data_IF_153535118407
#
_entry.id   IF_153535118407
#
_cell.length_a   1.000
_cell.length_b   1.000
_cell.length_c   1.000
_cell.angle_alpha   90.00
_cell.angle_beta   90.00
_cell.angle_gamma   90.00
#
_symmetry.space_group_name_H-M   'P 1'
#
loop_
_entity.id
_entity.type
_entity.pdbx_description
1 polymer ?
#
# COMPACT_ATOMS: atom_id res chain seq x y z
N UNK A 1 14.18 -21.71 4.23
CA UNK A 1 12.54 -21.45 3.92
C UNK A 1 12.31 -20.93 2.09
N UNK A 2 13.39 -20.11 1.58
CA UNK A 2 12.93 -20.31 0.01
C UNK A 2 12.71 -20.75 -0.67
N UNK A 3 13.78 -22.06 -0.64
CA UNK A 3 14.35 -23.06 -1.06
C UNK A 3 12.73 -23.82 -1.68
N UNK A 4 11.90 -23.92 -0.49
CA UNK A 4 10.69 -24.36 -1.29
C UNK A 4 10.23 -23.76 -2.01
N UNK A 5 9.59 -22.60 -2.31
CA UNK A 5 8.91 -21.99 -3.49
C UNK A 5 10.04 -22.02 -4.77
N UNK A 6 11.28 -22.58 -5.04
CA UNK A 6 11.67 -22.30 -5.86
C UNK A 6 11.03 -23.30 -6.94
N UNK A 7 10.37 -24.23 -7.08
CA UNK A 7 9.65 -25.15 -8.17
C UNK A 7 8.62 -23.70 -8.58
N UNK A 8 7.96 -23.15 -8.23
CA UNK A 8 7.09 -22.49 -8.39
C UNK A 8 7.26 -20.93 -9.27
N UNK A 9 8.91 -20.84 -9.01
CA UNK A 9 9.46 -19.16 -9.60
C UNK A 9 9.82 -19.97 -11.16
N UNK A 10 10.11 -21.66 -11.77
CA UNK A 10 10.02 -21.87 -13.27
C UNK A 10 8.36 -22.13 -13.30
N UNK A 11 7.37 -21.76 -12.94
CA UNK A 11 5.88 -21.84 -13.22
C UNK A 11 5.82 -20.96 -13.71
N UNK A 12 5.62 -20.38 -14.61
CA UNK A 12 5.42 -18.97 -14.89
C UNK A 12 3.76 -18.22 -15.32
N UNK A 13 2.80 -19.05 -15.09
CA UNK A 13 1.43 -18.98 -14.83
C UNK A 13 1.16 -18.52 -13.43
N UNK A 14 1.33 -16.63 -13.28
CA UNK A 14 0.95 -16.02 -12.50
C UNK A 14 1.58 -16.09 -11.61
N UNK A 15 3.12 -16.43 -11.92
CA UNK A 15 3.87 -15.23 -10.72
C UNK A 15 4.65 -14.24 -11.64
N UNK A 16 4.43 -13.09 -10.92
CA UNK A 16 4.96 -11.70 -10.96
C UNK A 16 6.20 -11.33 -9.90
N UNK A 17 6.63 -10.52 -10.34
CA UNK A 17 8.27 -10.04 -9.64
C UNK A 17 8.99 -11.29 -9.40
N UNK A 18 9.99 -11.87 -10.09
CA UNK A 18 10.24 -12.87 -9.44
C UNK A 18 11.33 -12.30 -8.51
N UNK A 19 11.82 -11.52 -9.15
CA UNK A 19 13.00 -10.52 -8.33
C UNK A 19 12.93 -10.50 -7.06
N UNK A 20 11.40 -9.97 -6.73
CA UNK A 20 11.39 -9.75 -5.28
C UNK A 20 11.25 -10.84 -4.34
N UNK A 21 10.75 -11.94 -4.59
CA UNK A 21 11.06 -13.29 -4.02
C UNK A 21 12.13 -13.48 -2.87
N UNK A 22 13.68 -12.84 -3.51
CA UNK A 22 14.58 -13.10 -3.05
C UNK A 22 15.54 -11.97 -1.89
N UNK A 23 15.47 -12.12 -0.81
CA UNK A 23 16.28 -11.33 0.36
C UNK A 23 17.73 -10.67 -0.06
N UNK A 24 18.01 -9.62 -0.29
CA UNK A 24 18.95 -9.47 -0.59
C UNK A 24 19.76 -7.53 0.56
N UNK A 25 20.28 -8.39 1.23
CA UNK A 25 20.65 -7.76 2.58
C UNK A 25 21.41 -5.92 2.61
N UNK A 26 21.53 -5.86 0.98
CA UNK A 26 22.61 -4.81 0.31
C UNK A 26 21.58 -4.01 -0.66
N UNK A 27 20.01 -4.64 -0.83
CA UNK A 27 19.33 -3.97 -1.71
C UNK A 27 18.68 -2.23 -1.71
N UNK A 28 19.49 -1.52 -0.43
CA UNK A 28 19.10 0.11 -0.96
C UNK A 28 19.89 0.64 -1.42
N UNK A 29 20.79 0.41 -2.36
CA UNK A 29 21.10 0.44 -3.51
C UNK A 29 20.49 0.08 -4.81
N UNK A 30 19.48 -0.61 -4.68
CA UNK A 30 19.01 -1.06 -5.58
C UNK A 30 17.51 -0.25 -5.65
N UNK A 31 17.06 0.04 -4.41
CA UNK A 31 15.50 0.65 -4.14
C UNK A 31 15.28 1.56 -5.27
N UNK A 32 14.17 1.07 -6.10
CA UNK A 32 13.41 1.86 -7.07
C UNK A 32 12.09 2.38 -5.84
N UNK A 33 12.22 3.77 -6.65
CA UNK A 33 11.07 4.86 -6.10
C UNK A 33 9.82 4.40 -5.77
N UNK A 34 9.15 4.10 -4.70
CA UNK A 34 8.23 3.65 -4.20
C UNK A 34 7.08 4.49 -5.03
N UNK A 35 6.51 3.57 -6.29
CA UNK A 35 5.08 4.43 -7.06
C UNK A 35 3.86 4.48 -5.83
N UNK A 36 3.52 3.96 -5.55
CA UNK A 36 2.39 4.23 -4.21
C UNK A 36 2.08 2.72 -3.61
N UNK A 37 2.14 3.09 -2.52
CA UNK A 37 1.29 2.23 -1.10
C UNK A 37 1.02 1.24 -1.45
N UNK A 38 0.93 0.44 -1.46
CA UNK A 38 -0.15 -1.44 -1.48
C UNK A 38 -0.64 -1.83 -0.20
N UNK A 39 -2.11 -1.85 0.02
CA UNK A 39 -2.84 -1.95 1.40
C UNK A 39 -2.37 -3.53 2.09
N UNK A 40 -1.91 -4.73 1.28
CA UNK A 40 -1.88 -6.07 1.23
C UNK A 40 -0.08 -6.24 2.07
N UNK A 41 0.37 -4.42 1.87
CA UNK A 41 2.41 -4.75 2.54
C UNK A 41 2.62 -3.46 2.36
N UNK A 42 1.83 -3.04 3.51
CA UNK A 42 2.69 -1.24 4.31
C UNK A 42 2.95 -1.56 5.46
N UNK A 43 3.50 -0.78 6.15
CA UNK A 43 3.93 -0.78 7.09
C UNK A 43 4.30 0.74 7.95
N UNK A 44 3.53 1.29 8.65
CA UNK A 44 3.76 2.91 9.42
C UNK A 44 3.77 2.75 11.03
N UNK A 45 4.48 3.69 11.79
CA UNK A 45 4.45 3.97 12.86
C UNK A 45 3.40 4.23 13.51
N UNK A 46 2.70 3.80 14.46
CA UNK A 46 1.61 4.30 15.71
C UNK A 46 1.43 6.12 15.34
N UNK A 47 2.41 6.53 15.55
CA UNK A 47 1.97 8.25 15.54
C UNK A 47 2.11 8.09 14.54
N UNK A 48 2.18 7.97 13.44
CA UNK A 48 2.33 8.46 11.34
C UNK A 48 0.67 8.38 11.55
N UNK A 49 0.28 6.65 11.73
CA UNK A 49 -1.48 6.54 11.27
C UNK A 49 -1.67 7.90 12.55
N UNK A 50 -1.57 7.62 13.22
CA UNK A 50 -2.56 9.17 14.54
C UNK A 50 -2.64 10.54 14.00
N UNK A 51 -1.56 11.01 13.45
CA UNK A 51 -0.95 12.01 13.11
C UNK A 51 -2.30 12.51 11.90
N UNK A 52 -2.50 11.60 11.22
CA UNK A 52 -3.87 11.47 10.32
C UNK A 52 -5.38 10.92 10.94
N UNK A 53 -5.56 10.56 12.08
CA UNK A 53 -6.70 10.35 12.20
C UNK A 53 -6.82 8.48 11.87
N UNK A 54 -5.52 7.68 11.47
CA UNK A 54 -5.87 6.67 11.05
C UNK A 54 -6.69 6.18 9.52
N UNK A 55 -6.92 5.42 9.16
CA UNK A 55 -8.27 5.05 7.86
C UNK A 55 -9.40 5.51 7.81
N UNK A 56 -9.75 6.05 6.92
CA UNK A 56 -10.84 6.65 6.35
C UNK A 56 -11.94 5.66 6.55
N UNK A 57 -13.06 5.70 7.10
CA UNK A 57 -14.12 4.79 6.61
C UNK A 57 -15.13 5.21 6.00
N UNK A 58 -15.17 5.99 5.19
CA UNK A 58 -15.75 6.71 3.99
C UNK A 58 -15.01 5.93 2.82
N UNK A 59 -14.74 5.24 2.88
CA UNK A 59 -13.99 4.05 2.01
C UNK A 59 -14.68 2.62 1.87
N UNK A 60 -15.74 2.87 1.73
CA UNK A 60 -16.85 1.52 2.20
C UNK A 60 -17.10 0.55 0.80
N UNK A 61 -15.93 0.73 -0.31
CA UNK A 61 -15.83 -0.11 -1.87
C UNK A 61 -15.01 -0.78 -1.47
N UNK A 62 -14.35 -2.19 -1.44
CA UNK A 62 -13.36 -2.53 -1.89
C UNK A 62 -12.11 -2.27 -3.15
N UNK A 63 -11.17 -2.67 -2.98
CA UNK A 63 -9.95 -2.49 -4.27
C UNK A 63 -9.59 -1.11 -4.18
N UNK A 64 -9.44 -0.19 -3.88
CA UNK A 64 -9.47 0.76 -4.29
C UNK A 64 -9.63 2.57 -3.30
N UNK A 65 -8.67 3.01 -3.04
CA UNK A 65 -8.83 4.51 -2.47
C UNK A 65 -8.32 4.41 -0.81
N UNK A 66 -8.48 3.38 0.12
CA UNK A 66 -7.87 3.60 1.22
C UNK A 66 -6.35 4.18 1.13
N UNK A 67 -5.56 2.46 0.48
CA UNK A 67 -4.08 2.85 0.57
C UNK A 67 -3.22 4.10 -0.29
N UNK A 68 -3.92 4.39 -1.31
CA UNK A 68 -3.72 5.89 -2.01
C UNK A 68 -4.22 6.97 -0.97
N UNK A 69 -5.11 7.34 -0.54
CA UNK A 69 -5.58 8.07 0.59
C UNK A 69 -4.76 7.78 1.63
N UNK A 70 -4.65 7.05 2.45
CA UNK A 70 -3.02 7.20 3.39
C UNK A 70 -2.29 7.90 2.58
N UNK A 71 -1.50 7.52 1.83
CA UNK A 71 0.13 7.74 1.12
C UNK A 71 -0.36 9.00 1.13
N UNK A 72 -1.28 10.10 0.15
CA UNK A 72 -0.97 11.08 0.22
C UNK A 72 -1.47 11.54 1.51
N UNK A 73 -1.79 11.43 2.42
CA UNK A 73 -2.03 12.35 3.93
C UNK A 73 -0.82 12.42 4.40
N UNK A 74 -0.05 11.11 4.52
CA UNK A 74 1.20 11.26 5.14
C UNK A 74 2.21 11.78 4.18
N UNK A 75 2.10 11.63 3.05
CA UNK A 75 3.21 12.72 2.36
C UNK A 75 3.10 14.22 2.77
N UNK A 76 1.59 14.49 3.04
CA UNK A 76 1.26 15.86 2.43
C UNK A 76 1.84 16.34 4.54
N UNK A 77 1.24 15.40 5.69
CA UNK A 77 2.25 15.49 6.88
C UNK A 77 3.72 15.75 6.67
N UNK A 78 4.42 15.64 5.69
CA UNK A 78 5.99 15.36 5.84
C UNK A 78 6.78 13.94 5.73
N UNK A 79 5.98 12.87 6.02
CA UNK A 79 6.50 11.59 6.32
C UNK A 79 6.90 11.33 5.45
N UNK A 80 8.03 10.56 5.15
CA UNK A 80 8.91 9.62 4.07
C UNK A 80 7.87 8.52 3.57
N UNK A 81 8.00 7.83 2.30
CA UNK A 81 7.91 6.36 1.93
C UNK A 81 8.85 5.83 1.66
N UNK A 82 9.25 4.66 2.12
CA UNK A 82 10.27 3.69 1.88
C UNK A 82 10.18 2.50 1.14
N UNK A 83 10.95 2.01 0.42
CA UNK A 83 10.71 0.48 0.10
C UNK A 83 11.42 -0.86 0.33
N UNK A 84 10.88 -1.32 0.85
CA UNK A 84 11.29 -2.29 1.50
C UNK A 84 11.62 -3.75 0.59
N UNK A 85 11.30 -3.27 -0.13
CA UNK A 85 11.75 -4.56 -2.03
C UNK A 85 13.14 -5.29 -1.50
N UNK A 86 12.85 -6.48 -1.43
CA UNK A 86 14.40 -7.32 -0.85
C UNK A 86 14.85 -7.63 0.39
N UNK A 87 13.98 -6.93 1.13
CA UNK A 87 14.26 -6.71 2.47
C UNK A 87 12.69 -7.58 3.55
N UNK A 88 11.70 -6.70 3.08
CA UNK A 88 10.32 -7.48 3.62
C UNK A 88 9.51 -8.12 2.26
N UNK A 89 9.83 -9.65 2.17
CA UNK A 89 9.31 -9.90 1.61
C UNK A 89 7.77 -10.77 1.60
N UNK A 90 6.69 -10.50 1.05
CA UNK A 90 5.79 -11.09 1.23
C UNK A 90 5.42 -11.89 -0.49
N UNK A 91 4.74 -13.47 -0.15
CA UNK A 91 4.13 -13.62 -0.78
C UNK A 91 2.77 -13.97 -0.84
N UNK A 92 2.26 -13.30 -2.35
CA UNK A 92 0.93 -12.79 -2.30
C UNK A 92 0.37 -14.41 -3.28
N UNK A 93 -0.82 -14.92 -2.70
CA UNK A 93 -0.79 -16.12 -3.12
C UNK A 93 -2.02 -15.23 -4.02
N UNK A 94 -2.11 -16.27 -5.33
CA UNK A 94 -3.43 -15.98 -6.31
C UNK A 94 -4.81 -16.33 -5.91
N UNK A 95 -5.32 -15.58 -6.06
CA UNK A 95 -6.84 -15.54 -6.18
C UNK A 95 -7.77 -14.75 -7.28
N UNK A 96 -9.12 -15.39 -7.71
CA UNK A 96 -9.49 -14.39 -8.60
C UNK A 96 -9.47 -12.80 -8.25
N UNK A 97 -9.57 -12.19 -9.15
CA UNK A 97 -9.55 -10.20 -8.91
C UNK A 97 -10.99 -10.15 -8.70
N UNK A 98 -11.71 -9.36 -8.00
CA UNK A 98 -12.84 -8.99 -8.15
C UNK A 98 -12.92 -7.76 -8.41
N UNK A 99 -12.97 -7.16 -9.24
CA UNK A 99 -13.12 -5.52 -9.39
C UNK A 99 -14.61 -4.50 -9.71
N UNK A 100 -14.52 -4.06 -8.66
CA UNK A 100 -15.63 -3.55 -8.50
C UNK A 100 -15.16 -2.24 -9.32
N UNK A 101 -16.68 -1.29 -9.84
CA UNK A 101 -16.38 0.31 -10.17
C UNK A 101 -15.91 0.69 -9.02
N UNK A 102 -14.98 1.93 -9.49
CA UNK A 102 -14.34 3.29 -8.34
C UNK A 102 -14.44 4.51 -8.52
N UNK A 103 -15.02 4.63 -9.27
CA UNK A 103 -15.23 6.08 -9.60
C UNK A 103 -15.80 6.89 -8.81
N UNK A 104 -16.77 6.86 -7.69
CA UNK A 104 -16.98 6.97 -6.55
C UNK A 104 -15.85 7.32 -5.79
N UNK A 105 -14.82 6.38 -4.99
CA UNK A 105 -14.02 6.77 -3.98
C UNK A 105 -12.57 7.22 -4.76
N UNK A 106 -12.61 7.39 -6.27
CA UNK A 106 -11.82 8.29 -6.65
C UNK A 106 -12.28 9.87 -6.77
N UNK A 107 -13.52 10.23 -6.82
CA UNK A 107 -14.25 11.51 -6.88
C UNK A 107 -14.25 12.08 -5.30
N UNK A 108 -14.40 11.05 -4.43
CA UNK A 108 -14.01 11.14 -2.99
C UNK A 108 -12.70 11.58 -2.62
N UNK A 109 -11.59 10.75 -2.80
CA UNK A 109 -10.26 11.15 -2.90
C UNK A 109 -9.82 12.41 -3.33
N UNK A 110 -10.19 12.93 -4.64
CA UNK A 110 -9.59 14.31 -5.23
C UNK A 110 -10.24 15.35 -4.87
N UNK A 111 -11.75 15.27 -3.88
CA UNK A 111 -12.49 16.21 -3.62
C UNK A 111 -11.54 16.35 -2.03
N UNK A 112 -11.17 15.63 -1.50
CA UNK A 112 -10.34 15.70 -0.13
C UNK A 112 -9.02 16.34 -0.43
N UNK A 113 -8.12 15.59 -1.32
CA UNK A 113 -7.31 16.59 -1.86
C UNK A 113 -7.16 18.13 -1.68
N UNK A 114 -8.32 18.19 -3.02
CA UNK A 114 -8.35 19.53 -3.69
C UNK A 114 -9.02 20.69 -2.17
N UNK A 115 -9.40 19.91 -1.40
CA UNK A 115 -9.55 20.85 0.17
C UNK A 115 -8.62 20.55 0.93
N UNK A 116 -7.96 19.69 0.30
CA UNK A 116 -6.53 20.00 1.79
C UNK A 116 -7.25 19.33 2.73
N UNK A 117 -7.81 18.00 3.25
CA UNK A 117 -8.47 17.43 4.45
C UNK A 117 -7.59 16.29 4.80
N UNK A 118 -6.42 16.68 5.05
CA UNK A 118 -5.21 15.75 5.46
C UNK A 118 -5.46 14.70 6.81
N UNK A 119 -6.75 15.25 7.88
CA UNK A 119 -7.13 14.61 8.89
C UNK A 119 -8.25 14.13 8.31
N UNK A 120 -8.86 12.84 8.46
CA UNK A 120 -10.20 12.32 8.00
C UNK A 120 -11.04 12.30 9.38
N UNK A 121 -12.42 12.79 9.14
CA UNK A 121 -13.63 13.25 9.83
C UNK A 121 -13.71 11.96 10.83
N UNK A 122 -13.88 10.66 9.67
CA UNK A 122 -14.47 9.55 10.36
C UNK A 122 -13.32 8.51 10.03
N UNK A 123 -11.79 8.43 11.24
CA UNK A 123 -11.20 7.95 11.47
C UNK A 123 -10.67 7.17 12.52
N UNK A 124 -10.35 6.89 13.55
CA UNK A 124 -9.89 6.62 14.83
C UNK A 124 -11.11 7.07 15.57
N UNK A 125 -10.54 9.01 15.44
CA UNK A 125 -11.81 9.17 16.20
C UNK A 125 -12.92 9.78 14.90
N UNK A 126 -13.89 9.95 15.76
CA UNK A 126 -15.18 10.61 14.83
C UNK A 126 -14.89 12.36 15.25
N UNK A 127 -14.84 12.95 13.86
CA UNK A 127 -14.79 14.39 14.30
C UNK A 127 -16.00 15.69 13.68
#
# INVERSE_FOLDING_TARGET
KTLKFFPYLFNRRGCRYVEEAFFIPLSHWLRRPVKHLVGSNMSMSKQALLSINGFDEEYTRPAVGEDYDIEWRLLAKGYKIVSLRNLAIQYHLYHKENWIEQSENKKYCATRQANNDIICKNGIQKL
#
